data_IF_712118880186
#
_entry.id   IF_712118880186
#
_cell.length_a   1.000
_cell.length_b   1.000
_cell.length_c   1.000
_cell.angle_alpha   90.00
_cell.angle_beta   90.00
_cell.angle_gamma   90.00
#
_symmetry.space_group_name_H-M   'P 1'
#
loop_
_entity.id
_entity.type
_entity.pdbx_description
1 polymer ?
#
# COMPACT_ATOMS: atom_id res chain seq x y z
N UNK A 1 46.03 -32.08 28.65
CA UNK A 1 45.19 -31.02 28.25
C UNK A 1 44.62 -30.28 26.97
N UNK A 2 43.99 -30.87 25.99
CA UNK A 2 43.77 -30.72 24.72
C UNK A 2 42.87 -29.43 24.56
N UNK A 3 43.35 -28.10 23.81
CA UNK A 3 42.52 -26.69 24.26
C UNK A 3 41.90 -27.22 22.34
N UNK A 4 40.57 -27.01 22.77
CA UNK A 4 39.38 -26.46 21.69
C UNK A 4 39.83 -24.77 21.07
N UNK A 5 39.83 -25.16 19.87
CA UNK A 5 40.05 -23.54 19.35
C UNK A 5 38.86 -23.40 18.66
N UNK A 6 37.83 -22.41 19.50
CA UNK A 6 36.87 -22.59 18.72
C UNK A 6 36.97 -21.41 17.88
N UNK A 7 36.84 -21.54 16.23
CA UNK A 7 36.69 -20.25 15.30
C UNK A 7 35.11 -19.63 15.42
N UNK A 8 35.41 -18.55 16.02
CA UNK A 8 34.52 -17.69 15.35
C UNK A 8 34.54 -17.41 14.06
N UNK A 9 33.72 -17.85 13.40
CA UNK A 9 33.56 -17.51 11.88
C UNK A 9 32.74 -16.76 12.70
N UNK A 10 32.69 -15.60 11.79
CA UNK A 10 32.10 -14.09 11.31
C UNK A 10 31.41 -14.14 9.89
N UNK A 11 30.39 -14.89 9.89
CA UNK A 11 29.05 -14.84 9.02
C UNK A 11 28.65 -13.19 8.62
N UNK A 12 29.57 -13.09 7.74
CA UNK A 12 29.17 -12.23 6.72
C UNK A 12 28.18 -12.50 5.66
N UNK A 13 26.69 -12.39 6.81
CA UNK A 13 25.55 -12.47 5.74
C UNK A 13 25.53 -11.34 4.83
N UNK A 14 26.26 -11.80 3.35
CA UNK A 14 25.58 -11.11 1.69
C UNK A 14 24.82 -10.89 1.49
N UNK A 15 24.00 -9.59 1.96
CA UNK A 15 22.89 -9.07 1.12
C UNK A 15 23.54 -8.76 -0.27
N UNK A 16 22.76 -10.08 -1.59
CA UNK A 16 22.67 -9.37 -2.57
C UNK A 16 21.22 -9.38 -3.03
N UNK A 17 21.15 -8.25 -3.71
CA UNK A 17 20.53 -7.77 -3.86
C UNK A 17 19.11 -6.62 -3.57
N UNK A 18 19.23 -6.50 -2.37
CA UNK A 18 18.59 -5.39 -1.09
C UNK A 18 17.85 -6.60 -0.61
N UNK A 19 17.19 -7.30 -0.83
CA UNK A 19 16.15 -8.75 -0.07
C UNK A 19 16.96 -9.17 1.02
N UNK A 20 16.19 -9.06 2.34
CA UNK A 20 17.21 -9.63 3.60
C UNK A 20 16.75 -11.26 3.40
N UNK A 21 16.08 -11.46 2.20
CA UNK A 21 15.35 -13.16 2.37
C UNK A 21 16.69 -13.77 2.54
N UNK A 22 16.69 -15.30 2.64
CA UNK A 22 17.47 -16.48 3.10
C UNK A 22 17.57 -16.72 1.55
N UNK A 23 18.61 -17.54 1.25
CA UNK A 23 18.64 -18.14 -0.14
C UNK A 23 18.90 -19.60 0.44
N UNK A 24 19.09 -20.59 -0.95
CA UNK A 24 19.81 -22.24 -0.72
C UNK A 24 21.29 -21.38 -0.31
N UNK A 25 21.74 -20.23 -0.72
CA UNK A 25 23.44 -20.55 0.32
C UNK A 25 23.64 -20.17 1.33
N UNK A 26 22.65 -20.03 2.08
CA UNK A 26 22.48 -19.73 3.82
C UNK A 26 23.89 -20.45 4.16
N UNK A 27 24.76 -19.95 4.98
CA UNK A 27 25.61 -20.80 5.99
C UNK A 27 26.91 -20.63 4.80
N UNK A 28 26.90 -19.86 3.52
CA UNK A 28 28.27 -20.00 2.44
C UNK A 28 28.00 -21.17 1.47
N UNK A 29 27.89 -22.18 2.32
CA UNK A 29 27.87 -23.78 1.55
C UNK A 29 26.65 -24.49 1.28
N UNK A 30 25.47 -23.41 1.86
CA UNK A 30 23.92 -24.04 2.35
C UNK A 30 23.83 -24.80 3.62
N UNK A 31 24.89 -25.09 4.47
CA UNK A 31 24.68 -25.70 5.53
C UNK A 31 23.50 -25.33 6.43
N UNK A 32 22.92 -24.08 6.24
CA UNK A 32 22.48 -23.46 7.17
C UNK A 32 21.20 -23.62 6.61
N UNK A 33 20.93 -24.00 5.11
CA UNK A 33 19.75 -24.03 4.31
C UNK A 33 18.70 -25.27 4.89
N UNK A 34 17.23 -24.74 5.07
CA UNK A 34 16.33 -25.73 5.51
C UNK A 34 16.17 -26.13 7.25
N UNK A 35 17.35 -25.71 7.67
CA UNK A 35 17.27 -25.75 9.48
C UNK A 35 16.41 -25.15 10.25
N UNK A 36 15.03 -25.61 10.45
CA UNK A 36 14.17 -25.27 11.45
C UNK A 36 14.51 -24.61 12.57
N UNK A 37 15.74 -24.71 13.31
CA UNK A 37 15.96 -24.24 14.56
C UNK A 37 17.48 -22.91 14.04
N UNK A 38 16.69 -22.15 14.33
CA UNK A 38 17.58 -20.58 13.58
C UNK A 38 18.76 -20.40 15.14
N UNK A 39 18.52 -21.18 16.16
CA UNK A 39 19.37 -20.52 17.52
C UNK A 39 20.10 -21.46 17.57
N UNK A 40 20.28 -22.56 16.51
CA UNK A 40 21.64 -23.78 16.54
C UNK A 40 22.89 -22.46 15.86
N UNK A 41 22.59 -21.80 14.96
CA UNK A 41 23.58 -21.61 14.25
C UNK A 41 23.58 -19.70 14.65
N UNK A 42 22.42 -19.15 15.19
CA UNK A 42 22.37 -17.67 15.78
C UNK A 42 22.20 -17.35 17.06
N UNK A 43 22.91 -17.92 17.96
CA UNK A 43 23.11 -17.34 19.57
C UNK A 43 22.45 -15.49 19.81
N UNK A 44 21.21 -15.74 20.16
CA UNK A 44 20.80 -14.40 21.07
C UNK A 44 22.01 -13.12 21.81
N UNK A 45 22.81 -13.93 22.36
CA UNK A 45 23.60 -12.77 22.63
C UNK A 45 24.62 -11.92 21.63
N UNK A 46 24.30 -13.21 20.39
CA UNK A 46 25.43 -12.96 19.29
C UNK A 46 25.20 -11.95 18.37
N UNK A 47 23.31 -12.31 18.12
CA UNK A 47 22.80 -11.66 16.42
C UNK A 47 22.78 -10.30 16.23
N UNK A 48 22.75 -9.54 15.54
CA UNK A 48 22.67 -8.28 15.01
C UNK A 48 23.61 -7.65 16.11
N UNK A 49 24.39 -7.63 16.29
CA UNK A 49 25.67 -7.08 17.27
C UNK A 49 26.06 -5.87 16.48
N UNK A 50 25.23 -4.43 15.93
CA UNK A 50 26.10 -3.26 15.06
C UNK A 50 25.24 -2.50 14.97
N UNK A 51 25.01 -1.41 14.60
CA UNK A 51 24.53 -0.26 14.19
C UNK A 51 23.82 -0.42 13.07
N UNK A 52 22.74 -0.77 12.28
CA UNK A 52 21.88 -0.18 12.94
C UNK A 52 20.92 -0.82 13.78
N UNK A 53 21.41 -2.46 13.83
CA UNK A 53 20.41 -3.61 14.01
C UNK A 53 20.49 -3.82 15.08
N UNK A 54 20.32 -2.66 16.34
CA UNK A 54 20.46 -2.92 18.16
C UNK A 54 18.80 -2.82 18.02
N UNK A 55 17.68 -1.95 17.21
CA UNK A 55 16.48 -2.37 17.44
C UNK A 55 16.00 -3.76 17.24
N UNK A 56 16.49 -4.40 16.22
CA UNK A 56 15.60 -5.53 15.61
C UNK A 56 16.15 -6.47 16.89
N UNK A 57 17.12 -6.28 17.18
CA UNK A 57 17.90 -7.14 18.07
C UNK A 57 16.84 -7.75 19.44
N UNK A 58 16.49 -5.90 20.10
CA UNK A 58 15.08 -6.24 21.03
C UNK A 58 13.77 -6.90 20.51
N UNK A 59 13.44 -6.52 19.50
CA UNK A 59 12.29 -7.77 18.71
C UNK A 59 12.23 -8.77 18.99
N UNK A 60 13.88 -9.28 18.49
CA UNK A 60 13.93 -11.14 18.29
C UNK A 60 14.15 -11.40 19.76
N UNK A 61 15.02 -11.12 20.59
CA UNK A 61 14.47 -10.95 22.39
C UNK A 61 13.06 -11.23 23.14
N UNK A 62 12.63 -10.34 22.56
CA UNK A 62 10.76 -10.09 22.99
C UNK A 62 10.30 -11.20 22.28
N UNK A 63 10.23 -11.11 21.05
CA UNK A 63 9.27 -12.11 20.21
C UNK A 63 9.93 -13.65 19.66
N UNK A 64 10.84 -14.07 19.75
CA UNK A 64 11.94 -15.48 19.48
C UNK A 64 12.18 -15.20 18.15
N UNK A 65 12.75 -16.44 18.01
CA UNK A 65 13.03 -16.96 16.83
C UNK A 65 12.14 -17.21 15.16
N UNK A 66 10.94 -16.80 16.21
CA UNK A 66 9.69 -16.47 15.14
C UNK A 66 9.88 -15.50 14.42
N UNK A 67 10.25 -14.64 14.55
CA UNK A 67 10.36 -13.13 14.21
C UNK A 67 11.59 -12.99 12.41
N UNK A 68 12.41 -13.81 12.99
CA UNK A 68 13.44 -14.04 12.32
C UNK A 68 12.77 -14.27 10.75
N UNK A 69 12.28 -15.67 10.79
CA UNK A 69 11.10 -15.72 9.61
C UNK A 69 10.41 -15.13 8.98
N UNK A 70 9.78 -14.38 9.93
CA UNK A 70 9.05 -12.73 9.38
C UNK A 70 9.65 -12.03 8.93
N UNK A 71 11.26 -11.85 8.82
CA UNK A 71 12.29 -10.68 7.85
C UNK A 71 13.02 -11.43 6.89
N UNK A 72 13.61 -12.52 7.31
CA UNK A 72 14.27 -13.83 6.76
C UNK A 72 13.64 -14.52 5.38
N UNK A 73 12.73 -14.49 5.52
CA UNK A 73 11.53 -15.96 5.06
C UNK A 73 12.11 -17.32 5.50
N UNK A 74 11.35 -18.05 4.77
CA UNK A 74 11.18 -19.73 5.69
C UNK A 74 12.61 -20.30 5.80
N UNK A 75 13.53 -19.53 5.31
CA UNK A 75 14.91 -20.11 5.03
C UNK A 75 14.95 -21.60 4.30
N UNK A 76 13.81 -21.88 3.40
CA UNK A 76 13.54 -23.25 2.10
C UNK A 76 12.85 -24.10 2.89
N UNK A 77 12.21 -24.12 4.64
CA UNK A 77 11.45 -24.82 4.85
C UNK A 77 10.27 -25.05 4.44
N UNK A 78 9.08 -25.56 5.15
CA UNK A 78 7.89 -25.24 4.75
C UNK A 78 6.75 -24.20 5.46
N UNK A 79 7.32 -23.47 6.26
CA UNK A 79 7.03 -22.73 7.35
C UNK A 79 6.57 -21.56 7.15
N UNK A 80 5.41 -20.63 7.54
CA UNK A 80 4.61 -20.07 6.93
C UNK A 80 5.76 -18.71 7.29
N UNK A 81 5.66 -17.33 6.73
CA UNK A 81 6.16 -16.16 7.09
C UNK A 81 5.45 -15.69 7.92
N UNK A 82 5.43 -15.21 9.40
CA UNK A 82 4.48 -14.66 10.49
C UNK A 82 4.82 -13.13 10.11
N UNK A 83 4.44 -12.52 9.28
CA UNK A 83 4.18 -11.07 8.97
C UNK A 83 3.75 -10.51 10.15
N UNK A 84 2.65 -11.11 10.98
CA UNK A 84 1.81 -10.23 11.61
C UNK A 84 2.49 -10.23 12.92
N UNK A 85 2.96 -11.24 13.32
CA UNK A 85 4.24 -11.07 14.53
C UNK A 85 5.12 -9.29 14.74
N UNK A 86 5.29 -8.85 13.49
CA UNK A 86 5.84 -7.75 13.78
C UNK A 86 4.91 -6.54 12.85
N UNK A 87 4.32 -6.96 12.28
CA UNK A 87 2.78 -6.03 11.81
C UNK A 87 1.79 -5.91 12.45
N UNK A 88 1.95 -5.34 13.87
CA UNK A 88 0.77 -5.62 14.59
C UNK A 88 0.34 -4.10 15.60
N UNK A 89 -0.52 -4.02 16.03
CA UNK A 89 -0.94 -2.68 16.63
C UNK A 89 -0.16 -1.84 17.96
N UNK A 90 0.66 -2.99 18.13
CA UNK A 90 1.85 -2.13 19.55
C UNK A 90 3.41 -2.25 18.66
N UNK A 91 3.57 -2.74 17.93
CA UNK A 91 4.57 -2.27 17.39
C UNK A 91 5.09 -2.14 15.99
N UNK A 92 4.09 -1.53 15.62
CA UNK A 92 3.40 -0.73 13.75
C UNK A 92 3.05 0.67 14.61
N UNK A 93 4.16 1.43 13.67
CA UNK A 93 3.49 2.63 13.94
C UNK A 93 1.78 2.87 13.32
N UNK A 94 1.45 4.14 13.76
CA UNK A 94 -0.08 4.00 13.31
C UNK A 94 -0.39 4.02 11.07
N UNK A 95 1.05 4.29 11.02
CA UNK A 95 1.50 3.94 9.82
C UNK A 95 1.85 2.73 8.99
N UNK A 96 1.39 1.92 7.82
CA UNK A 96 -0.07 2.32 7.29
C UNK A 96 -0.77 2.04 7.70
N UNK A 97 -2.00 2.30 8.06
CA UNK A 97 -3.66 1.77 9.03
C UNK A 97 -3.92 0.33 8.18
N UNK A 98 -4.32 -0.62 9.24
CA UNK A 98 -4.96 -1.57 8.55
C UNK A 98 -5.90 -2.08 9.19
N UNK A 99 -6.64 -0.86 9.35
CA UNK A 99 -8.07 -0.70 10.08
C UNK A 99 -9.04 -0.53 9.13
N UNK A 100 -10.27 -0.91 9.24
CA UNK A 100 -11.38 -1.18 8.12
C UNK A 100 -12.16 -2.44 8.30
N UNK A 101 -13.98 -2.08 8.42
CA UNK A 101 -14.81 -3.34 7.71
C UNK A 101 -14.04 -3.78 6.26
N UNK A 102 -14.05 -2.98 5.59
CA UNK A 102 -13.15 -3.28 3.82
C UNK A 102 -11.56 -3.33 3.93
N UNK A 103 -11.21 -4.51 3.48
CA UNK A 103 -9.50 -4.67 3.10
C UNK A 103 -9.44 -5.69 1.94
N UNK A 104 -7.95 -5.17 1.37
CA UNK A 104 -7.75 -6.54 0.53
C UNK A 104 -7.67 -7.75 1.29
N UNK A 105 -8.36 -8.38 1.88
CA UNK A 105 -8.40 -9.88 2.29
C UNK A 105 -8.51 -10.84 1.14
N UNK A 106 -7.61 -11.71 0.81
CA UNK A 106 -7.39 -12.94 -0.43
C UNK A 106 -7.96 -13.94 -0.02
N UNK A 107 -9.22 -14.26 -0.08
CA UNK A 107 -9.95 -15.29 0.10
C UNK A 107 -9.86 -16.48 1.68
N UNK A 108 -9.99 -15.40 2.73
CA UNK A 108 -10.06 -16.13 4.25
C UNK A 108 -8.76 -16.64 4.36
N UNK A 109 -7.66 -16.51 3.92
CA UNK A 109 -6.26 -16.81 4.44
C UNK A 109 -5.58 -16.30 5.60
N UNK A 110 -4.96 -17.17 6.41
CA UNK A 110 -4.22 -16.16 6.92
C UNK A 110 -3.46 -14.92 6.87
N UNK A 111 -3.65 -13.83 7.38
CA UNK A 111 -3.02 -12.78 6.81
C UNK A 111 -1.94 -12.62 6.90
N UNK A 112 -0.76 -13.50 7.20
CA UNK A 112 0.28 -13.84 6.90
C UNK A 112 1.37 -14.33 5.49
N UNK A 113 0.18 -14.77 4.84
CA UNK A 113 0.18 -15.39 3.48
C UNK A 113 -0.28 -14.97 2.63
N UNK A 114 -1.14 -13.99 2.63
CA UNK A 114 -1.76 -12.34 2.13
C UNK A 114 -0.72 -11.87 1.79
N UNK A 115 0.13 -11.28 2.92
CA UNK A 115 1.42 -10.46 2.91
C UNK A 115 2.21 -10.50 2.11
N UNK A 116 2.73 -11.89 1.81
CA UNK A 116 3.38 -12.08 0.93
C UNK A 116 3.21 -12.32 -0.57
N UNK A 117 2.25 -11.99 -0.90
CA UNK A 117 1.68 -11.79 -2.13
C UNK A 117 2.24 -10.53 -2.59
N UNK A 118 1.81 -9.24 -1.98
CA UNK A 118 2.13 -8.76 -2.21
C UNK A 118 3.47 -7.90 -1.72
N UNK A 119 3.88 -8.27 -0.40
CA UNK A 119 5.53 -7.64 -0.19
C UNK A 119 6.36 -9.17 0.38
N UNK A 120 6.45 -9.95 -1.39
CA UNK A 120 7.42 -11.18 -1.16
C UNK A 120 8.47 -10.83 -0.88
N UNK A 121 9.47 -9.37 -1.18
CA UNK A 121 10.52 -9.18 -1.50
C UNK A 121 11.29 -8.15 0.15
N UNK A 122 10.19 -7.83 0.67
CA UNK A 122 10.03 -6.50 1.60
C UNK A 122 11.43 -7.12 2.69
N UNK A 123 12.59 -5.59 2.26
CA UNK A 123 13.62 -5.71 2.91
C UNK A 123 13.32 -5.23 4.56
N UNK A 124 11.64 -4.88 4.86
CA UNK A 124 11.39 -3.87 6.10
C UNK A 124 12.55 -2.99 6.55
N UNK A 125 13.02 -2.37 6.23
CA UNK A 125 13.91 -1.55 7.14
C UNK A 125 13.47 -0.16 7.69
N UNK A 126 12.00 -0.09 7.61
CA UNK A 126 11.25 0.89 7.85
C UNK A 126 10.83 2.06 7.08
N UNK A 127 11.75 2.13 5.50
CA UNK A 127 11.57 2.88 4.37
C UNK A 127 10.25 2.18 3.49
N UNK A 128 9.71 2.74 2.88
CA UNK A 128 8.87 2.25 1.69
C UNK A 128 8.90 2.42 0.45
N UNK A 129 9.82 1.12 -0.05
CA UNK A 129 10.23 1.33 -1.61
C UNK A 129 9.96 0.40 -2.30
N UNK A 130 8.72 1.30 -3.39
CA UNK A 130 7.77 0.31 -4.51
C UNK A 130 8.67 -0.68 -5.25
N UNK A 131 9.52 -0.46 -5.52
CA UNK A 131 10.51 -1.86 -5.86
C UNK A 131 11.32 -2.75 -5.54
N UNK A 132 11.39 -2.16 -4.14
CA UNK A 132 11.96 -3.80 -3.37
C UNK A 132 11.02 -4.15 -2.27
N UNK A 133 9.76 -2.97 -1.96
CA UNK A 133 8.91 -3.93 -1.12
C UNK A 133 7.49 -4.43 -1.59
N UNK A 134 7.05 -4.30 -2.81
CA UNK A 134 6.20 -4.62 -3.59
C UNK A 134 6.65 -5.85 -4.15
N UNK A 135 5.70 -7.22 -4.82
CA UNK A 135 6.17 -7.83 -5.57
C UNK A 135 6.21 -7.54 -6.79
N UNK A 136 7.27 -7.51 -7.68
CA UNK A 136 6.87 -7.54 -9.21
C UNK A 136 6.07 -8.51 -10.06
N UNK A 137 4.80 -7.70 -10.21
CA UNK A 137 4.18 -8.25 -11.24
C UNK A 137 4.22 -8.46 -12.54
N UNK A 138 4.19 -9.12 -13.09
CA UNK A 138 4.57 -9.07 -14.83
C UNK A 138 4.04 -8.27 -15.64
N UNK A 139 4.36 -6.48 -17.00
CA UNK A 139 3.53 -6.61 -17.15
C UNK A 139 2.84 -6.61 -18.30
N UNK A 140 2.00 -6.00 -19.42
CA UNK A 140 0.85 -6.14 -20.25
C UNK A 140 2.06 -7.17 -21.43
N UNK A 141 3.76 -7.25 -21.38
CA UNK A 141 4.49 -7.94 -22.25
C UNK A 141 4.98 -8.99 -21.16
N UNK A 142 4.48 -9.87 -20.48
CA UNK A 142 4.96 -10.80 -19.47
C UNK A 142 6.03 -10.43 -19.11
N UNK A 143 6.57 -9.18 -18.53
CA UNK A 143 8.02 -8.94 -18.32
C UNK A 143 7.87 -8.54 -16.80
N UNK A 144 8.47 -8.59 -15.66
CA UNK A 144 8.88 -7.77 -14.87
C UNK A 144 9.43 -6.78 -15.09
N UNK A 145 9.09 -5.18 -14.83
CA UNK A 145 9.40 -4.12 -15.22
C UNK A 145 8.55 -3.43 -13.76
N UNK A 146 10.27 -2.14 -13.06
CA UNK A 146 9.88 -1.18 -12.21
C UNK A 146 8.22 -0.56 -12.61
N UNK A 147 8.24 -0.38 -10.95
CA UNK A 147 6.71 0.47 -10.51
C UNK A 147 6.83 1.72 -11.20
N UNK A 148 6.71 2.66 -11.85
CA UNK A 148 6.95 4.19 -11.45
C UNK A 148 5.93 4.92 -10.53
N UNK A 149 4.90 4.36 -10.25
CA UNK A 149 3.58 4.80 -10.04
C UNK A 149 3.24 3.66 -8.60
N UNK A 150 2.71 3.69 -7.88
CA UNK A 150 1.47 3.17 -6.99
C UNK A 150 0.38 2.51 -8.09
N UNK A 151 -0.15 3.18 -8.76
CA UNK A 151 -1.21 3.18 -9.86
C UNK A 151 -0.82 2.08 -10.98
N UNK A 152 0.95 2.11 -11.27
CA UNK A 152 1.34 0.74 -11.87
C UNK A 152 1.00 -0.31 -11.25
N UNK A 153 1.13 -0.56 -9.79
CA UNK A 153 1.05 -1.37 -9.06
C UNK A 153 -0.35 -2.25 -9.21
N UNK A 154 -1.14 -1.46 -8.72
CA UNK A 154 -2.46 -1.81 -8.79
C UNK A 154 -3.18 -2.02 -9.85
N UNK A 155 -2.85 -1.42 -11.44
CA UNK A 155 -2.89 -1.70 -12.92
C UNK A 155 -2.29 -3.04 -12.96
N UNK A 156 -1.35 -3.74 -12.20
CA UNK A 156 -1.19 -4.74 -12.94
C UNK A 156 -2.41 -5.83 -12.39
N UNK A 157 -3.18 -6.19 -11.82
CA UNK A 157 -4.08 -6.82 -10.74
C UNK A 157 -5.52 -6.50 -11.72
N UNK A 158 -5.53 -4.61 -11.90
CA UNK A 158 -7.09 -3.94 -12.40
C UNK A 158 -6.63 -3.57 -13.56
N UNK A 159 -6.82 -5.03 -14.61
CA UNK A 159 -6.90 -4.84 -16.03
C UNK A 159 -7.77 -6.13 -16.65
N UNK A 160 -8.12 -5.80 -17.73
CA UNK A 160 -8.84 -6.79 -18.45
C UNK A 160 -7.90 -7.50 -19.29
N UNK A 161 -7.32 -7.19 -19.67
CA UNK A 161 -6.48 -8.05 -21.03
C UNK A 161 -5.22 -8.21 -21.17
N UNK A 162 -4.19 -8.42 -19.64
CA UNK A 162 -3.24 -9.13 -19.03
C UNK A 162 -3.47 -9.30 -17.51
N UNK A 163 -4.50 -10.23 -17.19
CA UNK A 163 -4.65 -10.12 -15.58
C UNK A 163 -3.20 -11.36 -15.19
N UNK A 164 -2.95 -10.74 -13.96
CA UNK A 164 -2.16 -11.28 -13.61
C UNK A 164 -2.63 -13.20 -13.16
N UNK A 165 -2.27 -14.34 -13.55
CA UNK A 165 -2.30 -15.53 -13.15
C UNK A 165 -3.10 -15.70 -11.21
N UNK A 166 -4.15 -16.11 -11.27
CA UNK A 166 -4.84 -15.89 -9.91
C UNK A 166 -5.22 -14.52 -9.27
N UNK A 167 -5.18 -13.71 -9.94
CA UNK A 167 -5.45 -12.24 -9.28
C UNK A 167 -7.13 -11.92 -10.50
N UNK A 168 -7.48 -13.03 -11.40
CA UNK A 168 -8.82 -12.43 -12.27
C UNK A 168 -10.00 -12.22 -11.21
N UNK A 169 -10.67 -11.53 -12.33
CA UNK A 169 -11.97 -11.15 -11.45
C UNK A 169 -13.33 -11.96 -12.70
N UNK A 170 -13.49 -12.86 -12.47
CA UNK A 170 -14.15 -14.14 -13.84
C UNK A 170 -15.65 -13.32 -13.48
N UNK A 171 -16.58 -13.06 -12.47
CA UNK A 171 -17.61 -12.75 -11.67
C UNK A 171 -18.30 -11.34 -12.26
N UNK A 172 -17.20 -10.94 -12.70
CA UNK A 172 -17.48 -9.25 -13.43
C UNK A 172 -17.56 -8.77 -14.81
N UNK A 173 -17.86 -8.26 -15.11
CA UNK A 173 -18.73 -8.10 -15.97
C UNK A 173 -17.08 -7.08 -17.46
N UNK A 174 -17.05 -7.51 -18.58
CA UNK A 174 -15.41 -6.86 -19.30
C UNK A 174 -15.75 -5.69 -19.00
N UNK A 175 -17.12 -4.30 -18.86
CA UNK A 175 -16.99 -3.19 -18.62
C UNK A 175 -16.89 -2.28 -17.51
N UNK A 176 -17.19 -3.39 -16.39
CA UNK A 176 -16.92 -3.25 -14.88
C UNK A 176 -15.65 -2.42 -14.82
N UNK A 177 -16.10 -1.14 -13.83
CA UNK A 177 -14.77 -0.36 -13.86
C UNK A 177 -13.99 -0.91 -12.80
N UNK A 178 -13.37 -1.39 -12.42
CA UNK A 178 -12.41 -2.53 -11.70
C UNK A 178 -11.68 -3.28 -12.81
N UNK A 179 -12.59 -3.98 -13.35
CA UNK A 179 -11.65 -5.16 -14.67
C UNK A 179 -11.20 -3.75 -15.76
N UNK A 180 -11.85 -2.85 -16.15
CA UNK A 180 -11.54 -2.24 -17.04
C UNK A 180 -10.75 -0.30 -16.77
N UNK A 181 -9.96 -0.62 -15.62
CA UNK A 181 -9.33 0.58 -14.89
C UNK A 181 -8.45 0.72 -15.02
N UNK A 182 -7.53 0.46 -16.11
CA UNK A 182 -6.39 0.21 -16.47
C UNK A 182 -6.83 1.42 -17.54
N UNK A 183 -7.74 1.05 -18.44
CA UNK A 183 -8.54 1.88 -19.39
C UNK A 183 -8.88 2.87 -18.87
N UNK A 184 -9.40 3.00 -17.67
CA UNK A 184 -10.56 4.09 -17.29
C UNK A 184 -9.66 5.44 -16.60
N UNK A 185 -7.93 4.78 -16.10
CA UNK A 185 -6.97 5.82 -15.38
C UNK A 185 -6.46 6.09 -16.17
N UNK A 186 -6.17 5.23 -17.79
CA UNK A 186 -4.39 5.97 -18.82
C UNK A 186 -5.83 6.76 -19.20
N UNK A 187 -7.16 6.38 -20.09
CA UNK A 187 -8.08 7.63 -20.68
C UNK A 187 -9.77 7.65 -20.78
N UNK A 188 -10.11 7.79 -19.15
CA UNK A 188 -11.29 8.40 -19.09
C UNK A 188 -11.28 9.39 -17.45
N UNK A 189 -10.29 8.77 -16.74
CA UNK A 189 -10.40 9.41 -15.13
C UNK A 189 -8.89 9.78 -14.97
N UNK A 190 -9.37 10.60 -15.59
CA UNK A 190 -7.75 11.64 -16.01
C UNK A 190 -7.75 12.73 -14.74
N UNK A 191 -7.52 12.29 -13.56
CA UNK A 191 -7.37 13.11 -12.56
C UNK A 191 -6.07 13.45 -12.45
N UNK A 192 -5.60 14.90 -13.26
CA UNK A 192 -4.70 15.45 -13.15
C UNK A 192 -3.72 15.11 -14.04
N UNK A 193 -4.73 15.02 -15.58
CA UNK A 193 -4.01 14.91 -16.89
C UNK A 193 -4.29 15.93 -17.62
N UNK A 194 -5.67 17.11 -17.45
CA UNK A 194 -6.39 17.84 -18.15
C UNK A 194 -5.84 19.35 -17.44
N UNK A 195 -5.98 20.06 -18.03
CA UNK A 195 -5.75 21.64 -17.54
C UNK A 195 -7.31 22.35 -17.40
N UNK A 196 -7.27 22.09 -15.87
CA UNK A 196 -9.11 22.82 -15.79
C UNK A 196 -9.56 23.28 -16.58
N UNK A 197 -11.16 22.88 -16.44
CA UNK A 197 -12.10 23.86 -17.13
C UNK A 197 -12.32 25.47 -16.83
N UNK A 198 -13.05 26.15 -17.39
CA UNK A 198 -13.78 27.22 -17.23
C UNK A 198 -15.25 27.56 -16.09
N UNK A 199 -14.97 26.81 -16.04
CA UNK A 199 -16.70 26.19 -14.95
C UNK A 199 -17.00 26.74 -14.22
N UNK A 200 -17.74 26.47 -13.52
CA UNK A 200 -18.32 27.64 -12.12
C UNK A 200 -17.81 26.95 -11.21
N UNK A 201 -17.64 25.60 -11.04
CA UNK A 201 -17.24 24.63 -10.02
C UNK A 201 -15.86 24.28 -10.20
N UNK A 202 -15.05 25.15 -10.61
CA UNK A 202 -13.57 24.66 -10.72
C UNK A 202 -12.92 24.65 -9.39
N UNK A 203 -11.48 24.30 -9.25
CA UNK A 203 -10.74 24.90 -8.68
C UNK A 203 -10.29 23.72 -7.43
N UNK A 204 -8.89 23.35 -7.43
CA UNK A 204 -8.25 22.66 -6.14
C UNK A 204 -8.19 23.19 -5.11
N UNK A 205 -7.28 22.42 -4.32
CA UNK A 205 -6.92 22.81 -2.22
C UNK A 205 -5.83 23.20 -2.98
N UNK A 206 -4.71 23.91 -1.72
CA UNK A 206 -3.30 24.01 -2.09
C UNK A 206 -2.38 22.81 -2.32
N UNK A 207 -1.96 22.75 -2.65
CA UNK A 207 -0.75 21.38 -3.18
C UNK A 207 -1.78 20.23 -3.85
N UNK A 208 -2.70 20.48 -4.67
CA UNK A 208 -3.31 20.29 -5.94
C UNK A 208 -2.97 21.08 -7.10
N UNK A 209 -3.18 20.43 -8.06
CA UNK A 209 -2.79 21.16 -9.43
C UNK A 209 -3.54 20.59 -10.61
N UNK A 210 -4.23 20.99 -11.68
CA UNK A 210 -4.59 20.52 -12.57
C UNK A 210 -3.43 20.46 -13.66
N UNK A 211 -3.57 18.39 -14.16
CA UNK A 211 -2.44 18.61 -14.93
C UNK A 211 -1.66 17.86 -14.06
N UNK A 212 -1.48 17.53 -12.90
CA UNK A 212 -0.52 16.90 -11.83
C UNK A 212 -1.23 15.10 -11.82
N UNK A 213 -0.93 14.58 -12.21
CA UNK A 213 -0.70 13.03 -11.78
C UNK A 213 -1.46 12.79 -10.16
N UNK A 214 -2.90 12.37 -10.27
CA UNK A 214 -3.37 11.67 -9.15
C UNK A 214 -3.44 9.87 -8.84
N UNK A 215 -2.77 9.43 -8.30
CA UNK A 215 -2.72 8.16 -7.77
C UNK A 215 -3.49 7.74 -7.34
N UNK A 216 -4.29 6.26 -7.44
CA UNK A 216 -4.80 5.13 -7.09
C UNK A 216 -4.58 5.62 -5.37
N UNK A 217 -4.30 5.31 -5.24
CA UNK A 217 -3.45 5.77 -3.49
C UNK A 217 -4.39 6.78 -2.18
N UNK A 218 -4.51 8.03 -3.93
CA UNK A 218 -4.78 9.69 -3.00
C UNK A 218 -6.44 9.36 -2.45
N UNK A 219 -7.03 7.97 -2.99
CA UNK A 219 -8.73 7.68 -3.06
C UNK A 219 -8.69 6.45 -2.20
N UNK A 220 -7.91 5.92 -2.59
CA UNK A 220 -8.01 4.13 -1.93
C UNK A 220 -7.08 3.25 -1.25
N UNK A 221 -7.96 2.92 -0.47
CA UNK A 221 -6.68 2.06 1.02
C UNK A 221 -6.36 1.46 0.20
N UNK A 222 -4.94 1.02 0.44
CA UNK A 222 -4.73 -0.68 0.26
C UNK A 222 -4.51 -1.55 1.37
N UNK A 223 -4.48 -0.90 2.31
CA UNK A 223 -5.17 -1.97 3.77
C UNK A 223 -6.06 -2.19 4.12
N UNK A 224 -6.84 -1.70 4.21
CA UNK A 224 -8.44 -1.49 4.55
C UNK A 224 -8.92 0.05 4.83
N UNK A 225 -10.08 0.09 5.41
CA UNK A 225 -10.99 1.17 5.25
C UNK A 225 -12.44 1.21 5.81
N UNK A 226 -12.79 1.66 6.43
CA UNK A 226 -14.39 1.66 6.66
C UNK A 226 -15.62 1.96 5.61
N UNK A 227 -15.06 2.97 4.46
CA UNK A 227 -15.69 3.04 3.49
C UNK A 227 -15.87 1.41 2.26
N UNK A 228 -17.15 1.75 1.13
CA UNK A 228 -17.12 0.68 0.57
C UNK A 228 -16.00 1.25 -0.48
N UNK A 229 -15.68 -0.28 -1.39
CA UNK A 229 -14.95 0.48 -3.11
C UNK A 229 -13.34 0.72 -2.51
N UNK A 230 -13.42 0.55 -1.36
CA UNK A 230 -11.83 0.91 -0.49
C UNK A 230 -11.79 2.08 -0.60
N UNK A 231 -11.72 2.90 -0.46
CA UNK A 231 -12.14 4.18 -0.05
C UNK A 231 -11.67 5.08 0.77
N UNK A 232 -10.75 6.18 0.72
CA UNK A 232 -10.05 6.31 2.12
C UNK A 232 -11.03 6.48 3.56
N UNK A 233 -11.07 6.42 4.71
CA UNK A 233 -11.91 6.64 5.37
C UNK A 233 -11.45 8.28 6.44
N UNK A 234 -9.76 8.19 5.44
CA UNK A 234 -9.51 9.56 6.35
C UNK A 234 -8.59 10.30 5.43
N UNK A 235 -7.86 11.09 5.82
CA UNK A 235 -7.01 11.98 4.81
C UNK A 235 -5.73 11.58 4.64
N UNK A 236 -5.40 11.02 6.00
CA UNK A 236 -3.89 10.18 6.29
C UNK A 236 -4.08 8.80 5.21
N UNK A 237 -4.68 8.29 4.87
CA UNK A 237 -4.93 7.20 4.25
C UNK A 237 -4.45 7.29 2.98
N UNK A 238 -4.32 8.29 2.47
CA UNK A 238 -4.45 8.89 0.89
C UNK A 238 -4.21 10.34 1.35
N UNK A 239 -5.12 11.03 -0.09
CA UNK A 239 -4.46 12.50 -0.12
C UNK A 239 -3.21 12.90 -0.18
N UNK A 240 -2.52 12.20 -1.01
CA UNK A 240 -0.99 12.64 -0.35
C UNK A 240 -0.52 13.61 -0.79
N UNK A 241 -1.18 14.67 -1.39
CA UNK A 241 -0.85 16.30 -1.93
C UNK A 241 -1.32 17.28 -0.91
N UNK A 242 -2.38 17.05 0.37
CA UNK A 242 -3.08 17.66 0.67
C UNK A 242 -2.12 18.50 1.66
N UNK A 243 -2.01 19.87 2.01
CA UNK A 243 -1.07 20.86 2.51
C UNK A 243 -1.42 20.39 4.02
N UNK A 244 -0.30 19.78 5.02
CA UNK A 244 0.00 19.37 5.91
C UNK A 244 -0.35 20.06 7.25
N UNK A 245 -0.62 21.37 6.71
CA UNK A 245 -0.12 22.37 7.67
C UNK A 245 -1.84 22.63 7.87
N UNK A 246 -2.36 22.12 7.37
CA UNK A 246 -4.33 22.56 7.65
C UNK A 246 -4.33 21.41 8.99
N UNK A 247 -3.70 20.64 9.50
CA UNK A 247 -3.89 19.99 10.48
C UNK A 247 -4.75 18.44 9.78
N UNK A 248 -4.94 18.30 9.05
CA UNK A 248 -5.86 17.51 7.90
C UNK A 248 -5.64 16.24 7.78
N UNK A 249 -4.71 15.71 8.38
CA UNK A 249 -4.02 14.46 8.30
C UNK A 249 -5.27 13.17 8.79
N UNK A 250 -6.20 14.01 10.11
CA UNK A 250 -7.31 13.02 10.50
C UNK A 250 -8.79 13.63 10.02
N UNK A 251 -8.97 14.25 9.19
CA UNK A 251 -10.02 14.72 8.16
C UNK A 251 -10.68 13.46 8.02
N UNK A 252 -11.77 12.91 8.16
CA UNK A 252 -12.75 11.74 8.39
C UNK A 252 -13.24 12.09 7.37
N UNK A 253 -13.24 10.66 6.88
CA UNK A 253 -14.24 10.71 5.05
C UNK A 253 -15.26 9.46 5.16
N UNK A 254 -16.48 9.83 5.80
CA UNK A 254 -17.73 8.97 5.00
C UNK A 254 -17.93 9.10 4.13
N UNK A 255 -18.21 7.56 2.77
CA UNK A 255 -19.41 8.13 2.09
C UNK A 255 -20.63 7.23 2.53
N UNK A 256 -20.86 6.82 3.24
CA UNK A 256 -22.13 5.99 3.55
C UNK A 256 -22.63 5.01 2.76
N UNK A 257 -23.66 4.66 3.28
CA UNK A 257 -24.50 3.75 2.12
C UNK A 257 -25.29 4.50 1.08
N UNK A 258 -25.63 5.35 1.42
CA UNK A 258 -26.14 6.87 0.23
C UNK A 258 -25.03 6.99 -0.97
N UNK A 259 -23.80 6.98 -0.47
CA UNK A 259 -22.67 7.37 -1.45
C UNK A 259 -22.59 8.78 -1.51
N UNK A 260 -21.65 9.56 -0.23
CA UNK A 260 -21.82 10.82 0.36
C UNK A 260 -19.92 11.25 -0.22
N UNK A 261 -20.05 11.10 -1.34
CA UNK A 261 -18.67 11.42 -1.91
C UNK A 261 -18.20 12.94 -1.67
N UNK A 262 -19.09 13.65 -1.36
CA UNK A 262 -18.43 15.34 -0.92
C UNK A 262 -17.00 15.01 -0.19
N UNK A 263 -17.45 14.67 0.76
CA UNK A 263 -16.50 14.60 2.18
C UNK A 263 -14.84 13.93 1.33
N UNK A 264 -15.02 13.03 0.48
CA UNK A 264 -13.71 12.56 -0.20
C UNK A 264 -13.11 13.82 -1.24
N UNK A 265 -14.43 14.58 -2.05
CA UNK A 265 -14.13 15.06 -3.38
C UNK A 265 -13.51 16.34 -2.43
N UNK A 266 -13.87 16.91 -1.91
CA UNK A 266 -13.44 18.28 -0.81
C UNK A 266 -12.09 18.11 -0.49
N UNK A 267 -11.63 16.85 -0.18
CA UNK A 267 -9.83 16.88 0.11
C UNK A 267 -9.20 17.29 -1.08
N UNK A 268 -9.42 17.12 -2.37
CA UNK A 268 -8.81 17.93 -3.52
C UNK A 268 -9.30 19.32 -3.94
N UNK A 269 -11.11 18.93 -4.22
CA UNK A 269 -11.49 20.44 -4.35
C UNK A 269 -11.67 21.19 -3.72
N UNK A 270 -11.86 22.91 -4.66
CA UNK A 270 -12.47 24.10 -3.76
C UNK A 270 -12.49 24.59 -4.59
N UNK A 271 -13.52 25.10 -4.70
CA UNK A 271 -14.35 26.25 -6.11
C UNK A 271 -13.70 27.43 -5.44
N UNK A 272 -12.93 27.88 -7.01
CA UNK A 272 -12.05 29.27 -6.81
C UNK A 272 -12.99 30.37 -6.81
N UNK A 273 -14.65 30.41 -7.02
CA UNK A 273 -15.21 31.35 -6.74
C UNK A 273 -16.65 31.00 -6.30
N UNK A 274 -17.15 31.81 -5.41
CA UNK A 274 -18.23 31.46 -4.17
C UNK A 274 -19.50 30.39 -5.24
N UNK A 275 -20.84 29.94 -5.21
CA UNK A 275 -21.22 29.44 -5.64
C UNK A 275 -22.12 28.68 -4.90
N UNK A 276 -22.92 27.96 -5.12
CA UNK A 276 -24.04 27.40 -4.55
C UNK A 276 -22.94 26.23 -3.38
N UNK A 277 -23.57 26.09 -2.78
CA UNK A 277 -22.82 24.98 -1.50
C UNK A 277 -21.37 25.39 -1.12
N UNK A 278 -20.88 26.40 -1.55
CA UNK A 278 -19.12 26.87 -1.28
C UNK A 278 -18.82 27.27 0.03
N UNK A 279 -19.49 27.38 0.71
CA UNK A 279 -19.59 27.35 2.29
C UNK A 279 -19.89 26.42 3.75
N UNK A 280 -20.44 25.47 2.55
CA UNK A 280 -21.02 24.16 3.05
C UNK A 280 -20.60 23.63 3.68
N UNK A 281 -20.38 23.14 5.10
CA UNK A 281 -19.11 21.49 5.27
C UNK A 281 -19.84 20.48 4.89
N UNK A 282 -19.10 19.73 3.90
CA UNK A 282 -19.44 18.57 3.67
C UNK A 282 -20.05 17.47 4.74
N UNK A 283 -19.52 17.86 5.80
CA UNK A 283 -20.14 16.97 7.11
C UNK A 283 -18.18 16.74 7.88
N UNK A 284 -17.11 16.90 7.47
CA UNK A 284 -15.51 16.62 7.55
C UNK A 284 -14.97 18.04 8.03
N UNK A 285 -15.85 19.12 8.10
CA UNK A 285 -15.20 20.72 8.31
C UNK A 285 -14.56 20.97 7.66
N UNK A 286 -14.57 20.54 6.23
CA UNK A 286 -14.53 21.30 4.62
C UNK A 286 -15.27 21.83 3.74
N UNK A 287 -15.54 22.60 3.14
CA UNK A 287 -16.55 23.34 2.26
C UNK A 287 -15.21 23.17 1.03
N UNK A 288 -16.03 24.08 0.07
CA UNK A 288 -15.52 24.45 -1.25
C UNK A 288 -16.01 23.62 -2.53
N UNK A 289 -16.88 22.63 -2.15
CA UNK A 289 -17.75 22.02 -3.63
C UNK A 289 -19.55 21.98 -3.37
N UNK A 290 -19.82 21.91 -4.84
CA UNK A 290 -21.12 22.28 -4.77
C UNK A 290 -21.63 21.01 -4.64
N UNK A 291 -23.40 20.51 -4.06
CA UNK A 291 -23.99 19.46 -3.88
C UNK A 291 -23.26 18.97 -2.47
N UNK A 292 -22.65 19.61 -1.35
CA UNK A 292 -21.94 18.87 -0.30
C UNK A 292 -22.52 18.26 0.46
N UNK A 293 -23.91 17.74 0.21
CA UNK A 293 -24.40 16.61 1.06
C UNK A 293 -24.96 15.73 -0.25
N UNK A 294 -24.38 15.79 -1.16
CA UNK A 294 -25.11 15.60 -2.34
C UNK A 294 -23.93 13.98 -3.01
N UNK A 295 -24.25 13.35 -3.17
CA UNK A 295 -23.15 11.94 -4.61
C UNK A 295 -23.09 12.80 -5.45
N UNK A 296 -21.68 12.97 -5.52
CA UNK A 296 -20.72 13.73 -6.54
C UNK A 296 -20.65 12.88 -8.10
N UNK A 297 -20.48 11.46 -7.42
CA UNK A 297 -21.28 10.19 -8.71
C UNK A 297 -22.01 10.46 -9.69
N UNK A 298 -22.94 10.89 -9.32
CA UNK A 298 -24.15 10.84 -10.24
C UNK A 298 -23.87 11.41 -11.27
N UNK A 299 -22.74 11.92 -11.28
CA UNK A 299 -22.35 13.15 -12.33
C UNK A 299 -20.75 13.08 -12.51
N UNK A 300 -19.77 12.45 -11.57
CA UNK A 300 -18.54 12.01 -11.78
C UNK A 300 -18.09 10.57 -11.41
N UNK A 301 -18.69 9.26 -12.31
CA UNK A 301 -18.20 8.13 -11.51
C UNK A 301 -17.11 7.70 -12.54
N UNK A 302 -16.49 6.51 -12.21
CA UNK A 302 -15.45 6.39 -12.60
C UNK A 302 -15.78 5.74 -14.43
N UNK A 303 -14.93 5.96 -15.43
CA UNK A 303 -14.96 5.23 -16.45
C UNK A 303 -16.37 5.72 -17.43
N UNK A 304 -16.87 6.98 -16.96
CA UNK A 304 -17.75 8.29 -17.66
C UNK A 304 -17.29 9.20 -18.31
N UNK A 305 -17.34 9.34 -19.47
CA UNK A 305 -16.49 10.65 -20.02
C UNK A 305 -16.88 11.92 -19.57
N UNK A 306 -15.96 12.65 -18.94
CA UNK A 306 -16.16 13.67 -17.94
C UNK A 306 -17.05 14.71 -18.63
N UNK A 307 -18.19 15.28 -17.43
CA UNK A 307 -19.47 16.17 -17.77
C UNK A 307 -18.85 17.37 -17.69
N UNK A 308 -18.58 18.21 -18.89
CA UNK A 308 -18.28 19.71 -19.51
C UNK A 308 -18.24 20.29 -17.19
N UNK A 309 -17.71 20.74 -16.95
CA UNK A 309 -17.28 21.62 -15.61
C UNK A 309 -16.37 21.07 -14.59
N UNK A 310 -15.46 20.37 -15.18
CA UNK A 310 -14.49 20.02 -14.00
C UNK A 310 -12.75 21.09 -14.98
#
# INVERSE_FOLDING_TARGET
MKRWLFILLFVSNSVHGGSLLLTPRHGDDGSAWKQAECAACHPLPRIHQGKPAAGIRGMVRDKGYASCMGCHGSNGTQKKRPCVICHNPRDLPALPHRDGSFRHDFAGMSLDEECVTCHRNADMDGQFERQQDLTLFPDAHQRPTPYFSNADFCLRCHNRDHPIPGFEMPDRDWRDPLVAMEDNYRFIDYHGHRVGGNGTYQGLREGYAYGSRVDCTDCHAMHGTENTGLLIDRAAKGASQLDPTLGLAAVPVWTGEEGQYAQLCVLCHRMDRAGRDSETDTGNGLSGVHQATGGCRDCHAHGQAGQAGL
#
